data_IF_313156865705
#
_entry.id   IF_313156865705
#
_cell.length_a   1.000
_cell.length_b   1.000
_cell.length_c   1.000
_cell.angle_alpha   90.00
_cell.angle_beta   90.00
_cell.angle_gamma   90.00
#
_symmetry.space_group_name_H-M   'P 1'
#
loop_
_entity.id
_entity.type
_entity.pdbx_description
1 polymer ?
#
# COMPACT_ATOMS: atom_id res chain seq x y z
N UNK A 1 1.70 -12.98 -6.82
CA UNK A 1 2.29 -11.69 -6.35
C UNK A 1 1.65 -10.23 -7.65
N UNK A 2 1.50 -9.43 -7.14
CA UNK A 2 1.18 -8.06 -8.01
C UNK A 2 1.45 -7.88 -8.83
N UNK A 3 1.38 -7.59 -10.31
CA UNK A 3 2.36 -7.25 -11.49
C UNK A 3 2.65 -5.97 -11.52
N UNK A 4 2.46 -4.57 -10.52
CA UNK A 4 2.78 -3.19 -10.40
C UNK A 4 4.48 -3.93 -9.60
N UNK A 5 4.68 -4.97 -8.52
CA UNK A 5 5.29 -5.05 -7.90
C UNK A 5 6.86 -5.43 -8.34
N UNK A 6 6.39 -6.64 -9.37
CA UNK A 6 7.16 -6.82 -9.95
C UNK A 6 7.87 -5.82 -11.30
N UNK A 7 6.91 -5.03 -11.40
CA UNK A 7 7.70 -3.87 -12.46
C UNK A 7 8.89 -3.18 -11.85
N UNK A 8 8.29 -2.85 -10.12
CA UNK A 8 8.69 -2.03 -9.39
C UNK A 8 9.52 -2.50 -8.69
N UNK A 9 10.21 -3.82 -8.47
CA UNK A 9 11.47 -4.53 -8.15
C UNK A 9 12.40 -5.16 -9.67
N UNK A 10 12.29 -4.68 -10.77
CA UNK A 10 13.05 -4.78 -11.72
C UNK A 10 12.98 -3.45 -11.87
N UNK A 11 12.97 -2.20 -11.71
CA UNK A 11 13.38 -0.95 -11.68
C UNK A 11 14.43 -0.76 -10.44
N UNK A 12 14.31 -1.35 -9.22
CA UNK A 12 15.09 -1.28 -8.26
C UNK A 12 16.19 -2.29 -8.63
N UNK A 13 16.32 -3.28 -8.91
CA UNK A 13 16.97 -4.25 -9.41
C UNK A 13 17.92 -3.47 -10.59
N UNK A 14 17.61 -3.25 -11.71
CA UNK A 14 18.34 -2.10 -12.67
C UNK A 14 19.79 -1.41 -12.15
N UNK A 15 19.10 -0.25 -10.76
CA UNK A 15 19.84 0.24 -10.25
C UNK A 15 20.38 -0.14 -9.44
N UNK A 16 20.31 -0.86 -8.48
CA UNK A 16 21.19 -1.56 -7.61
C UNK A 16 22.36 -2.45 -8.42
N UNK A 17 21.97 -3.33 -9.46
CA UNK A 17 22.69 -4.39 -9.89
C UNK A 17 23.87 -3.30 -10.85
N UNK A 18 23.35 -2.30 -11.34
CA UNK A 18 24.51 -1.09 -12.21
C UNK A 18 25.56 -0.71 -11.46
N UNK A 19 25.18 -0.44 -9.90
CA UNK A 19 26.29 -0.49 -9.14
C UNK A 19 27.00 -1.51 -8.76
N UNK A 20 27.05 -2.41 -9.06
CA UNK A 20 27.67 -3.70 -8.75
C UNK A 20 27.27 -4.44 -7.43
N UNK A 21 26.24 -3.97 -6.96
CA UNK A 21 25.89 -4.83 -6.07
C UNK A 21 24.76 -5.79 -6.00
N UNK A 22 24.47 -6.57 -4.66
CA UNK A 22 23.00 -7.80 -5.51
C UNK A 22 22.20 -7.10 -4.07
N UNK A 23 20.61 -7.49 -5.16
CA UNK A 23 19.13 -7.09 -4.91
C UNK A 23 18.96 -8.31 -4.00
N UNK A 24 18.55 -8.72 -3.09
CA UNK A 24 17.66 -9.84 -2.21
C UNK A 24 16.39 -9.31 -2.63
N UNK A 25 15.20 -9.94 -3.31
CA UNK A 25 14.07 -9.45 -2.83
C UNK A 25 12.95 -11.02 -2.76
N UNK A 26 11.92 -10.22 -1.47
CA UNK A 26 10.91 -11.89 -1.29
C UNK A 26 10.03 -11.19 -1.40
N UNK A 27 8.58 -11.89 -1.75
CA UNK A 27 6.87 -11.56 -1.53
C UNK A 27 6.09 -12.24 -0.34
N UNK A 28 5.79 -11.53 0.75
CA UNK A 28 5.05 -12.41 1.82
C UNK A 28 4.19 -12.58 1.27
N UNK A 29 3.32 -12.55 -0.41
CA UNK A 29 2.04 -12.77 -0.56
C UNK A 29 1.11 -12.03 0.23
N UNK A 30 0.62 -11.12 0.74
CA UNK A 30 -0.14 -10.51 1.27
C UNK A 30 -0.26 -11.38 3.08
N UNK A 31 0.69 -11.59 3.36
CA UNK A 31 0.93 -11.96 4.91
C UNK A 31 1.48 -11.39 5.29
N UNK A 32 1.42 -11.01 6.78
CA UNK A 32 2.31 -9.66 7.55
C UNK A 32 2.87 -10.47 8.33
N UNK A 33 3.14 -12.06 8.77
CA UNK A 33 4.09 -12.94 9.78
C UNK A 33 4.82 -13.04 8.46
N UNK A 34 4.81 -13.51 7.70
CA UNK A 34 5.43 -14.12 6.21
C UNK A 34 6.36 -12.68 6.47
N UNK A 35 6.23 -11.68 6.18
CA UNK A 35 6.93 -10.65 5.69
C UNK A 35 7.78 -10.40 7.22
N UNK A 36 7.31 -10.78 8.28
CA UNK A 36 8.02 -10.40 9.63
C UNK A 36 9.54 -11.61 9.30
N UNK A 37 9.06 -12.78 8.75
CA UNK A 37 10.27 -13.92 9.05
C UNK A 37 10.84 -13.49 8.02
N UNK A 38 10.46 -12.81 6.62
CA UNK A 38 11.44 -13.03 5.62
C UNK A 38 12.31 -11.52 5.99
N UNK A 39 12.30 -10.54 6.73
CA UNK A 39 13.09 -9.81 7.01
C UNK A 39 14.03 -10.35 7.93
N UNK A 40 14.08 -10.94 9.09
CA UNK A 40 14.58 -11.83 9.83
C UNK A 40 15.87 -12.10 9.28
N UNK A 41 15.04 -13.13 8.46
CA UNK A 41 15.87 -14.06 7.67
C UNK A 41 17.00 -13.43 6.74
N UNK A 42 16.54 -11.98 5.81
CA UNK A 42 17.71 -10.86 5.53
C UNK A 42 18.22 -10.48 6.31
N UNK A 43 17.92 -9.89 7.57
CA UNK A 43 19.01 -9.71 8.49
C UNK A 43 20.26 -10.45 8.76
N UNK A 44 19.63 -11.91 9.15
CA UNK A 44 20.74 -12.99 9.19
C UNK A 44 21.41 -13.01 8.29
N UNK A 45 21.17 -12.83 6.65
CA UNK A 45 21.80 -12.65 5.68
C UNK A 45 23.17 -11.99 5.68
N UNK A 46 23.16 -10.67 6.50
CA UNK A 46 24.11 -9.67 6.62
C UNK A 46 23.49 -8.65 5.07
N UNK A 47 22.00 -8.26 4.84
CA UNK A 47 21.74 -6.92 4.21
C UNK A 47 22.59 -5.85 4.91
N UNK A 48 22.74 -5.20 3.90
CA UNK A 48 23.22 -3.50 4.27
C UNK A 48 22.30 -2.52 4.60
N UNK A 49 21.47 -3.11 3.36
CA UNK A 49 20.07 -1.80 3.15
C UNK A 49 18.93 -2.39 3.15
N UNK A 50 17.45 -2.11 3.58
CA UNK A 50 16.22 -2.46 3.31
C UNK A 50 15.07 -1.47 2.93
N UNK A 51 14.49 -2.02 1.55
CA UNK A 51 13.88 -1.33 1.01
C UNK A 51 12.42 -2.38 1.25
N UNK A 52 11.46 -1.60 1.72
CA UNK A 52 10.27 -1.71 3.07
C UNK A 52 9.23 -1.14 2.14
N UNK A 53 7.95 -1.96 1.70
CA UNK A 53 6.76 -1.87 1.41
C UNK A 53 5.80 -2.94 2.48
N UNK A 54 5.49 -1.97 3.46
CA UNK A 54 4.25 -3.07 4.48
C UNK A 54 2.77 -3.58 3.59
N UNK A 55 2.82 -5.26 3.98
CA UNK A 55 1.56 -6.06 3.87
C UNK A 55 0.36 -5.44 5.14
N UNK A 56 1.09 -4.92 6.53
CA UNK A 56 0.26 -4.11 6.82
C UNK A 56 0.92 -2.94 7.82
N UNK A 57 0.59 -1.60 7.65
CA UNK A 57 1.42 -0.60 7.89
C UNK A 57 1.70 -0.64 10.07
N UNK A 58 1.46 -1.46 10.62
CA UNK A 58 1.75 -1.82 11.95
C UNK A 58 1.88 -2.77 12.37
N UNK A 59 1.67 -3.82 11.67
CA UNK A 59 2.16 -5.26 11.72
C UNK A 59 3.44 -5.57 11.46
N UNK A 60 4.27 -4.39 10.60
CA UNK A 60 5.48 -4.67 9.98
C UNK A 60 6.07 -3.70 11.26
N UNK A 61 6.01 -3.53 12.22
CA UNK A 61 6.42 -2.47 12.94
C UNK A 61 7.80 -3.40 14.22
N UNK A 62 7.48 -4.41 14.61
CA UNK A 62 8.74 -5.22 15.20
C UNK A 62 9.71 -5.62 14.54
N UNK A 63 9.28 -5.64 13.02
CA UNK A 63 10.55 -6.30 11.92
C UNK A 63 11.02 -4.85 11.38
N UNK A 64 10.80 -3.38 12.03
CA UNK A 64 11.31 -2.20 11.84
C UNK A 64 12.07 -2.14 12.56
N UNK A 65 11.67 -2.79 14.46
CA UNK A 65 12.72 -2.71 15.52
C UNK A 65 13.79 -3.42 15.35
N UNK A 66 13.79 -4.71 14.51
CA UNK A 66 15.17 -5.30 14.58
C UNK A 66 15.43 -5.14 13.22
N UNK A 67 15.62 -4.19 12.59
CA UNK A 67 16.21 -3.72 11.58
C UNK A 67 16.77 -2.29 11.94
N UNK A 68 16.22 -1.76 13.05
CA UNK A 68 17.14 -0.49 13.57
C UNK A 68 17.97 -0.95 14.56
N UNK A 69 17.80 -2.49 15.71
CA UNK A 69 18.58 -2.42 16.27
C UNK A 69 19.74 -3.12 15.76
N UNK A 70 19.62 -3.97 14.62
CA UNK A 70 20.31 -4.16 13.42
C UNK A 70 21.63 -3.10 13.04
N UNK A 71 21.07 -1.97 12.70
CA UNK A 71 21.49 -1.11 12.61
C UNK A 71 21.86 -0.79 10.91
N UNK A 72 20.12 -1.25 10.40
CA UNK A 72 20.12 -1.48 9.21
C UNK A 72 19.61 -0.10 8.24
N UNK A 73 19.84 0.80 7.74
CA UNK A 73 18.80 1.97 7.02
C UNK A 73 17.62 1.20 6.12
N UNK A 74 16.35 2.14 6.48
CA UNK A 74 15.38 1.27 5.39
C UNK A 74 14.67 2.39 4.87
N UNK A 75 14.35 2.03 3.50
CA UNK A 75 13.85 3.59 2.74
C UNK A 75 12.56 2.28 2.28
N UNK A 76 11.44 3.36 2.68
CA UNK A 76 10.07 2.71 2.18
C UNK A 76 9.83 3.27 0.96
N UNK A 77 8.57 2.87 0.42
CA UNK A 77 8.24 2.76 -1.41
C UNK A 77 6.59 2.74 -1.05
N UNK A 78 5.82 3.24 -1.82
CA UNK A 78 4.49 2.78 -2.11
C UNK A 78 3.52 2.89 -0.91
N UNK A 79 3.41 1.83 -0.37
CA UNK A 79 2.75 2.41 1.12
C UNK A 79 3.72 2.72 2.20
N UNK A 80 3.06 3.67 2.98
CA UNK A 80 3.69 3.97 4.24
C UNK A 80 3.70 2.92 5.59
N UNK A 81 4.68 3.07 6.16
CA UNK A 81 4.29 2.11 7.75
C UNK A 81 3.60 3.09 8.94
N UNK A 82 3.25 2.44 9.73
CA UNK A 82 2.89 3.29 10.78
C UNK A 82 3.40 3.71 11.60
N UNK A 83 4.77 3.68 11.71
CA UNK A 83 5.63 5.22 11.97
C UNK A 83 6.64 5.48 11.37
N UNK A 84 6.36 6.30 10.50
CA UNK A 84 7.62 6.50 9.58
C UNK A 84 9.27 7.29 9.62
N UNK A 85 9.30 7.46 11.46
CA UNK A 85 10.22 7.67 12.29
C UNK A 85 11.44 6.61 11.80
N UNK A 86 11.12 5.97 11.52
CA UNK A 86 12.04 4.67 11.32
C UNK A 86 12.25 4.41 9.98
N UNK A 87 12.25 5.10 9.16
CA UNK A 87 12.59 5.36 7.70
C UNK A 87 13.37 6.21 7.23
N UNK A 88 14.54 6.39 6.82
CA UNK A 88 15.74 7.43 6.24
C UNK A 88 15.32 7.82 5.06
N UNK A 89 14.19 7.28 4.43
CA UNK A 89 13.53 7.89 3.11
C UNK A 89 12.12 7.02 2.79
N UNK A 90 11.44 8.02 2.05
CA UNK A 90 10.67 7.10 1.64
C UNK A 90 10.07 7.95 0.32
N UNK A 91 9.32 7.05 -0.67
CA UNK A 91 9.10 7.65 -1.94
C UNK A 91 7.61 6.85 -2.02
N UNK A 92 6.76 7.68 -2.50
CA UNK A 92 5.36 7.35 -2.94
C UNK A 92 4.56 8.15 -3.48
N UNK A 93 3.10 7.87 -4.07
CA UNK A 93 2.14 8.75 -4.08
C UNK A 93 1.46 9.51 -3.23
N UNK A 94 1.18 11.15 -3.14
CA UNK A 94 0.12 11.56 -2.84
C UNK A 94 -1.30 10.67 -2.85
N UNK A 95 -1.62 9.87 -2.36
CA UNK A 95 -2.20 8.75 -2.26
C UNK A 95 -4.27 9.37 -2.19
N UNK A 96 -3.71 10.42 -0.92
CA UNK A 96 -5.25 11.04 -0.35
C UNK A 96 -5.35 11.74 -1.98
N UNK A 97 -4.56 12.80 -2.51
CA UNK A 97 -5.22 13.47 -3.24
C UNK A 97 -5.84 13.03 -4.78
N UNK A 98 -4.85 11.57 -4.96
CA UNK A 98 -5.34 10.64 -5.87
C UNK A 98 -6.89 10.24 -5.66
N UNK A 99 -7.24 10.18 -4.17
CA UNK A 99 -8.84 10.00 -4.20
C UNK A 99 -9.34 10.87 -4.38
N UNK A 100 -9.12 11.93 -3.99
CA UNK A 100 -10.01 13.15 -4.02
C UNK A 100 -10.07 13.55 -5.28
N UNK A 101 -9.31 13.56 -6.50
CA UNK A 101 -9.10 13.75 -7.58
C UNK A 101 -10.57 12.70 -8.32
N UNK A 102 -10.33 11.60 -8.44
CA UNK A 102 -11.23 10.67 -8.39
C UNK A 102 -12.71 10.87 -7.73
N UNK A 103 -12.92 11.36 -6.36
CA UNK A 103 -14.18 11.59 -5.88
C UNK A 103 -14.74 13.11 -6.76
N UNK A 104 -13.80 14.18 -7.19
CA UNK A 104 -14.14 15.05 -7.83
C UNK A 104 -14.99 14.87 -8.78
N UNK A 105 -13.98 14.11 -10.01
CA UNK A 105 -14.23 13.65 -11.14
C UNK A 105 -15.98 12.59 -10.83
N UNK A 106 -16.13 12.09 -10.13
CA UNK A 106 -17.63 10.95 -10.21
C UNK A 106 -18.37 12.10 -9.93
N UNK A 107 -18.33 13.28 -8.74
CA UNK A 107 -19.80 14.64 -8.81
C UNK A 107 -19.51 15.03 -10.03
N UNK A 108 -18.58 15.13 -10.86
CA UNK A 108 -18.54 16.09 -12.15
C UNK A 108 -19.75 15.36 -13.29
N UNK A 109 -19.59 13.91 -13.22
CA UNK A 109 -19.80 12.95 -14.18
C UNK A 109 -21.22 12.57 -13.86
N UNK A 110 -21.32 12.59 -12.34
CA UNK A 110 -22.85 11.85 -11.80
C UNK A 110 -23.48 13.04 -10.71
N UNK A 111 -23.66 14.16 -11.76
CA UNK A 111 -24.54 15.69 -10.82
C UNK A 111 -25.70 14.74 -9.74
N UNK A 112 -26.39 13.87 -10.47
CA UNK A 112 -27.39 13.80 -9.46
C UNK A 112 -27.65 12.59 -8.41
N UNK A 113 -26.10 12.50 -8.06
CA UNK A 113 -25.41 11.19 -7.03
C UNK A 113 -26.05 9.95 -7.20
N UNK A 114 -25.55 9.14 -6.48
CA UNK A 114 -26.82 7.81 -6.26
C UNK A 114 -25.67 6.90 -5.08
N UNK A 115 -25.87 5.73 -5.47
CA UNK A 115 -25.28 4.97 -4.65
C UNK A 115 -24.22 4.18 -5.32
N UNK A 116 -23.04 4.30 -4.16
CA UNK A 116 -21.91 3.74 -4.25
C UNK A 116 -21.36 2.46 -3.32
N UNK A 117 -20.65 1.43 -4.27
CA UNK A 117 -19.84 0.42 -3.79
C UNK A 117 -18.54 0.50 -3.73
N UNK A 118 -17.43 0.49 -2.20
CA UNK A 118 -16.57 0.91 -2.09
C UNK A 118 -15.73 -0.34 -1.41
N UNK A 119 -14.53 -0.81 -2.55
CA UNK A 119 -14.05 -1.93 -2.44
C UNK A 119 -12.57 -1.61 -1.50
N UNK A 120 -11.98 -1.99 -0.47
CA UNK A 120 -10.85 -1.11 -0.17
C UNK A 120 -9.99 -2.31 0.65
N UNK A 121 -9.37 -1.93 0.96
CA UNK A 121 -7.96 -2.88 1.73
C UNK A 121 -7.51 -1.63 2.69
N UNK A 122 -7.99 -1.97 4.29
CA UNK A 122 -7.87 -0.75 5.07
C UNK A 122 -6.79 -1.12 5.90
N UNK A 123 -6.09 -2.30 5.74
CA UNK A 123 -4.41 -2.19 6.62
C UNK A 123 -3.55 -1.84 5.84
N UNK A 124 -3.99 -1.61 4.09
CA UNK A 124 -2.56 -0.90 3.60
C UNK A 124 -2.83 0.67 3.57
N UNK A 125 -1.73 1.61 4.63
CA UNK A 125 -2.27 3.25 4.26
C UNK A 125 -2.47 3.87 2.86
N UNK A 126 -2.09 3.13 1.90
CA UNK A 126 -2.20 3.93 0.37
C UNK A 126 -3.55 3.78 -0.07
N UNK A 127 -4.40 2.63 0.32
CA UNK A 127 -5.70 2.70 -0.34
C UNK A 127 -6.46 3.02 0.77
N UNK A 128 -6.00 3.34 2.01
CA UNK A 128 -6.66 3.88 3.34
C UNK A 128 -7.13 5.75 2.61
N UNK A 129 -5.78 6.10 2.47
CA UNK A 129 -5.74 7.29 2.07
C UNK A 129 -6.71 7.71 0.96
N UNK A 130 -6.37 7.31 -0.40
CA UNK A 130 -7.23 6.82 -1.60
C UNK A 130 -8.53 7.08 -1.00
N UNK A 131 -9.14 5.80 -0.35
CA UNK A 131 -10.79 6.06 -0.26
C UNK A 131 -11.26 7.68 0.96
N UNK A 132 -10.07 7.59 2.29
CA UNK A 132 -10.60 8.78 2.64
C UNK A 132 -10.55 10.33 1.57
N UNK A 133 -9.82 10.12 0.84
CA UNK A 133 -10.03 11.83 -0.14
C UNK A 133 -10.68 11.28 -1.38
N UNK A 134 -10.62 10.13 -1.69
CA UNK A 134 -12.60 9.90 -2.56
C UNK A 134 -13.71 10.49 -1.65
N UNK A 135 -13.61 9.82 -0.15
CA UNK A 135 -14.92 10.50 0.55
C UNK A 135 -14.80 11.90 0.82
N UNK A 136 -13.90 12.36 1.06
CA UNK A 136 -14.17 13.89 1.36
C UNK A 136 -14.71 14.42 0.21
N UNK A 137 -14.02 14.14 -1.22
CA UNK A 137 -14.13 15.13 -2.44
C UNK A 137 -15.59 14.49 -2.74
N UNK A 138 -16.37 13.20 -2.48
CA UNK A 138 -17.93 13.51 -2.96
C UNK A 138 -18.53 14.64 -1.80
N UNK A 139 -18.55 14.07 -0.28
CA UNK A 139 -18.86 14.86 0.53
C UNK A 139 -18.69 16.77 0.25
N UNK A 140 -17.93 16.74 -0.04
CA UNK A 140 -17.32 18.39 -0.38
C UNK A 140 -18.24 18.94 -1.83
N UNK A 141 -18.25 18.12 -2.25
CA UNK A 141 -18.97 18.38 -3.91
C UNK A 141 -20.24 18.58 -3.60
N UNK A 142 -21.39 18.43 -2.73
CA UNK A 142 -22.36 18.96 -2.01
C UNK A 142 -23.63 17.76 -3.20
N UNK A 143 -23.09 16.50 -3.76
CA UNK A 143 -23.57 15.70 -4.33
C UNK A 143 -23.96 14.71 -3.62
N UNK A 144 -25.38 14.53 -3.29
CA UNK A 144 -25.53 12.82 -2.92
C UNK A 144 -25.13 11.43 -3.25
N UNK A 145 -23.92 11.00 -2.52
CA UNK A 145 -23.61 9.63 -2.67
C UNK A 145 -24.29 9.03 -1.42
N UNK A 146 -24.50 7.80 -1.49
CA UNK A 146 -24.94 6.50 -0.45
C UNK A 146 -23.85 5.97 -0.60
N UNK A 147 -22.54 5.52 0.60
CA UNK A 147 -22.18 4.40 0.44
C UNK A 147 -22.98 3.29 0.86
N UNK A 148 -23.31 1.92 0.32
CA UNK A 148 -24.26 1.34 0.37
C UNK A 148 -23.74 -0.06 0.53
N UNK A 149 -22.34 0.15 0.20
CA UNK A 149 -21.08 -1.17 0.78
C UNK A 149 -20.20 -1.02 1.09
N UNK A 150 -19.29 -1.12 1.81
CA UNK A 150 -18.01 -1.35 1.84
C UNK A 150 -17.24 -2.50 2.35
N UNK A 151 -16.11 -3.29 1.39
CA UNK A 151 -15.60 -4.47 1.48
C UNK A 151 -14.31 -4.43 1.62
N UNK A 152 -13.40 -4.72 2.39
CA UNK A 152 -12.04 -5.23 2.31
C UNK A 152 -11.54 -6.29 0.83
N UNK A 153 -10.93 -5.84 -0.13
CA UNK A 153 -10.85 -6.71 -1.21
C UNK A 153 -8.87 -7.05 -0.78
N UNK A 154 -8.45 -7.11 0.30
CA UNK A 154 -7.47 -7.39 0.37
C UNK A 154 -5.72 -7.10 -0.70
N UNK A 155 -5.96 -6.03 -1.21
CA UNK A 155 -5.73 -5.25 -2.36
C UNK A 155 -5.39 -6.76 -4.02
N UNK A 156 -6.71 -7.86 -3.94
CA UNK A 156 -6.65 -9.12 -4.46
C UNK A 156 -7.84 -9.15 -5.54
N UNK A 157 -7.50 -9.33 -6.95
CA UNK A 157 -8.25 -9.24 -7.60
C UNK A 157 -9.19 -10.60 -7.80
N UNK A 158 -9.03 -11.34 -7.23
CA UNK A 158 -10.18 -12.21 -6.93
C UNK A 158 -11.06 -12.56 -5.81
N UNK A 159 -10.69 -11.80 -4.95
CA UNK A 159 -11.15 -11.33 -3.80
C UNK A 159 -12.22 -10.45 -3.73
N UNK A 160 -11.57 -9.11 -4.70
CA UNK A 160 -12.52 -7.78 -5.07
C UNK A 160 -13.82 -8.44 -5.78
N UNK A 161 -13.35 -9.47 -6.99
CA UNK A 161 -14.67 -10.15 -7.43
C UNK A 161 -15.72 -10.76 -7.09
N UNK A 162 -15.37 -11.68 -6.03
CA UNK A 162 -16.06 -12.11 -5.16
C UNK A 162 -17.14 -11.22 -4.04
N UNK A 163 -16.25 -10.32 -3.31
CA UNK A 163 -16.97 -9.18 -2.91
C UNK A 163 -18.13 -8.06 -3.86
N UNK A 164 -17.40 -8.06 -4.65
CA UNK A 164 -18.44 -6.87 -5.46
C UNK A 164 -19.54 -7.35 -5.90
N UNK A 165 -19.53 -9.24 -6.42
CA UNK A 165 -19.98 -9.70 -6.81
C UNK A 165 -21.64 -9.93 -5.77
N UNK A 166 -20.94 -10.07 -4.51
CA UNK A 166 -22.10 -10.46 -3.00
C UNK A 166 -22.59 -9.36 -2.51
N UNK A 167 -22.50 -7.84 -3.36
CA UNK A 167 -22.71 -6.52 -2.93
C UNK A 167 -23.56 -5.98 -4.05
N UNK A 168 -23.48 -7.13 -5.16
CA UNK A 168 -24.97 -6.34 -6.23
C UNK A 168 -25.37 -7.17 -6.51
#
# INVERSE_FOLDING_TARGET
TNPFFVTLEGAIREVVESHGDQLISMDPANDSNTQVNQIEDMISRGVEVMFVNPVDADGIIPALDMLKDAGIPMFGFDTQVGDMSYLTSYAGSDNYNAGYVCGEDLAKKVPDGGDILVLDSPTMQSVTDRTNGFLDAIKESGVTFNVVGQQDAQGNQQVANEKATDLL
#
